data_IF_946522086300
#
_entry.id   IF_946522086300
#
_cell.length_a   1.000
_cell.length_b   1.000
_cell.length_c   1.000
_cell.angle_alpha   90.00
_cell.angle_beta   90.00
_cell.angle_gamma   90.00
#
_symmetry.space_group_name_H-M   'P 1'
#
loop_
_entity.id
_entity.type
_entity.pdbx_description
1 polymer ?
#
# COMPACT_ATOMS: atom_id res chain seq x y z
N UNK A 1 29.07 -18.33 40.79
CA UNK A 1 27.81 -17.74 40.24
C UNK A 1 27.49 -17.28 38.92
N UNK A 2 26.61 -18.37 38.66
CA UNK A 2 26.71 -18.22 36.95
C UNK A 2 25.29 -17.36 36.89
N UNK A 3 25.08 -15.98 36.44
CA UNK A 3 23.95 -15.50 36.25
C UNK A 3 23.27 -15.76 34.83
N UNK A 4 21.83 -15.84 34.83
CA UNK A 4 21.33 -16.36 33.93
C UNK A 4 20.98 -15.21 32.80
N UNK A 5 21.06 -15.31 31.59
CA UNK A 5 21.36 -14.28 30.81
C UNK A 5 19.36 -14.32 30.16
N UNK A 6 18.73 -13.50 30.07
CA UNK A 6 17.40 -13.49 29.54
C UNK A 6 17.66 -12.84 28.20
N UNK A 7 18.03 -13.59 27.28
CA UNK A 7 17.34 -13.08 25.71
C UNK A 7 15.55 -12.79 25.71
N UNK A 8 16.26 -11.34 25.56
CA UNK A 8 14.51 -10.91 25.35
C UNK A 8 14.47 -10.61 24.04
N UNK A 9 13.67 -11.77 23.35
CA UNK A 9 13.07 -12.36 21.70
C UNK A 9 12.52 -10.93 21.79
N UNK A 10 13.26 -10.10 20.56
CA UNK A 10 12.82 -9.31 19.82
C UNK A 10 11.62 -9.82 19.16
N UNK A 11 10.35 -9.21 19.63
CA UNK A 11 9.04 -9.65 18.96
C UNK A 11 9.15 -8.85 17.37
N UNK A 12 9.46 -9.38 16.29
CA UNK A 12 9.38 -8.69 15.18
C UNK A 12 7.74 -8.34 15.25
N UNK A 13 7.14 -6.77 15.27
CA UNK A 13 5.61 -6.90 15.28
C UNK A 13 5.43 -7.18 13.90
N UNK A 14 4.77 -8.24 13.45
CA UNK A 14 3.85 -8.06 12.35
C UNK A 14 4.18 -6.84 11.38
N UNK A 15 4.27 -6.74 10.48
CA UNK A 15 4.24 -5.26 9.64
C UNK A 15 3.12 -4.37 9.80
N UNK A 16 3.39 -3.37 10.69
CA UNK A 16 2.45 -2.54 11.74
C UNK A 16 1.29 -2.15 10.45
N UNK A 17 1.64 -2.03 9.01
CA UNK A 17 0.70 -2.73 7.90
C UNK A 17 -0.83 -3.36 8.10
N UNK A 18 -0.26 -4.71 8.62
CA UNK A 18 -1.88 -5.71 8.63
C UNK A 18 -2.31 -5.79 9.99
N UNK A 19 -3.49 -5.06 10.01
CA UNK A 19 -4.84 -5.39 10.17
C UNK A 19 -5.19 -6.23 10.83
N UNK A 20 -5.55 -7.13 10.44
CA UNK A 20 -6.25 -8.67 10.39
C UNK A 20 -5.76 -9.67 9.63
N UNK A 21 -6.72 -10.45 9.41
CA UNK A 21 -6.27 -12.29 9.28
C UNK A 21 -7.01 -12.60 8.07
N UNK A 22 -7.42 -10.92 6.97
CA UNK A 22 -8.20 -11.11 5.88
C UNK A 22 -6.78 -11.84 4.77
N UNK A 23 -7.88 -12.50 3.90
CA UNK A 23 -6.95 -13.58 2.92
C UNK A 23 -6.08 -11.88 1.96
N UNK A 24 -5.34 -11.75 1.87
CA UNK A 24 -3.92 -11.63 0.99
C UNK A 24 -3.49 -11.59 0.00
N UNK A 25 -4.08 -11.32 -1.31
CA UNK A 25 -3.74 -11.55 -2.69
C UNK A 25 -2.65 -10.64 -3.27
N UNK A 26 -1.24 -10.70 -3.17
CA UNK A 26 -0.33 -9.89 -3.72
C UNK A 26 -0.20 -10.32 -4.99
N UNK A 27 0.15 -9.23 -5.67
CA UNK A 27 0.33 -9.14 -7.26
C UNK A 27 1.47 -8.43 -7.73
N UNK A 28 2.40 -8.71 -8.81
CA UNK A 28 3.24 -8.23 -9.03
C UNK A 28 2.66 -6.48 -9.88
N UNK A 29 2.67 -5.56 -10.01
CA UNK A 29 2.45 -4.31 -10.43
C UNK A 29 3.45 -3.41 -11.14
N UNK A 30 3.37 -2.82 -12.31
CA UNK A 30 4.56 -1.77 -12.47
C UNK A 30 3.76 -0.75 -12.31
N UNK A 31 4.81 0.38 -11.23
CA UNK A 31 4.51 1.39 -10.76
C UNK A 31 5.17 2.52 -12.12
N UNK A 32 4.34 3.31 -12.24
CA UNK A 32 5.00 4.38 -13.32
C UNK A 32 5.95 5.10 -13.25
N UNK A 33 7.24 5.36 -13.78
CA UNK A 33 7.97 6.68 -13.87
C UNK A 33 7.50 8.03 -13.51
N UNK A 34 8.18 8.50 -12.55
CA UNK A 34 7.67 10.40 -12.19
C UNK A 34 7.01 9.88 -10.47
N UNK A 35 6.70 8.78 -10.44
CA UNK A 35 5.63 8.33 -8.79
C UNK A 35 6.02 9.38 -7.49
N UNK A 36 7.63 9.00 -7.94
CA UNK A 36 8.45 9.33 -6.86
C UNK A 36 8.79 8.38 -5.89
N UNK A 37 9.22 8.59 -4.72
CA UNK A 37 9.56 7.62 -3.69
C UNK A 37 8.06 7.43 -2.77
N UNK A 38 7.84 6.00 -2.90
CA UNK A 38 6.05 5.34 -2.40
C UNK A 38 7.17 4.46 -1.15
N UNK A 39 5.82 5.06 0.01
CA UNK A 39 6.36 4.09 1.43
C UNK A 39 5.73 2.59 1.00
N UNK A 40 5.74 1.25 1.83
CA UNK A 40 4.93 0.47 2.14
C UNK A 40 3.45 0.99 2.57
N UNK A 41 2.56 0.32 2.08
CA UNK A 41 1.25 1.23 2.54
C UNK A 41 0.63 2.46 1.33
N UNK A 42 1.26 3.04 0.83
CA UNK A 42 0.87 3.68 -0.36
C UNK A 42 -0.56 3.20 -1.16
N UNK A 43 -1.50 4.10 -1.02
CA UNK A 43 -2.76 3.64 -1.65
C UNK A 43 -2.71 4.02 -3.25
N UNK A 44 -2.44 2.83 -4.55
CA UNK A 44 -2.74 3.19 -5.55
C UNK A 44 -3.41 3.18 -6.56
N UNK A 45 -3.10 4.00 -7.16
CA UNK A 45 -4.66 4.12 -8.56
C UNK A 45 -4.05 3.63 -9.63
N UNK A 46 -4.72 3.24 -10.86
CA UNK A 46 -4.12 2.91 -11.70
C UNK A 46 -4.63 3.32 -13.19
N UNK A 47 -3.46 3.97 -13.91
CA UNK A 47 -3.95 4.71 -14.82
C UNK A 47 -4.52 3.69 -16.28
N UNK A 48 -5.53 4.85 -16.62
CA UNK A 48 -5.92 3.72 -17.71
C UNK A 48 -5.39 3.92 -19.26
N UNK A 49 -4.70 4.74 -19.13
CA UNK A 49 -3.78 4.77 -20.55
C UNK A 49 -3.00 3.87 -20.66
N UNK A 50 -1.94 3.93 -19.40
CA UNK A 50 -1.01 3.06 -19.55
C UNK A 50 -1.01 2.00 -18.92
N UNK A 51 -1.72 1.74 -17.97
CA UNK A 51 -2.33 0.53 -17.32
C UNK A 51 -1.35 0.12 -15.86
N UNK A 52 -0.54 1.47 -15.82
CA UNK A 52 0.89 1.50 -14.81
C UNK A 52 -0.14 1.96 -13.24
N UNK A 53 0.55 1.94 -12.40
CA UNK A 53 -0.10 2.60 -10.84
C UNK A 53 1.08 3.83 -10.51
N UNK A 54 0.52 4.53 -9.92
CA UNK A 54 1.08 5.15 -9.52
C UNK A 54 0.10 5.99 -7.95
N UNK A 55 0.53 6.73 -7.24
CA UNK A 55 -0.39 7.33 -5.60
C UNK A 55 -1.70 7.82 -6.57
N UNK A 56 -2.67 7.09 -5.64
CA UNK A 56 -4.36 7.69 -5.83
C UNK A 56 -4.62 9.39 -5.45
N UNK A 57 -4.70 9.46 -6.65
CA UNK A 57 -4.83 11.26 -6.11
C UNK A 57 -6.19 11.60 -7.15
N UNK A 58 -7.54 11.95 -5.32
CA UNK A 58 -8.61 12.31 -5.70
C UNK A 58 -9.00 13.21 -6.99
N UNK A 59 -8.16 14.25 -7.23
CA UNK A 59 -8.62 15.36 -8.50
C UNK A 59 -7.79 15.13 -9.74
N UNK A 60 -7.48 13.11 -9.56
CA UNK A 60 -6.72 13.15 -10.93
C UNK A 60 -7.89 12.41 -12.03
N UNK A 61 -7.61 12.67 -13.29
CA UNK A 61 -8.54 12.75 -14.53
C UNK A 61 -8.22 11.41 -15.65
N UNK A 62 -7.06 10.40 -14.99
CA UNK A 62 -6.29 9.57 -16.04
C UNK A 62 -7.08 8.50 -15.49
N UNK A 63 -7.66 8.19 -14.58
CA UNK A 63 -7.92 6.44 -13.51
C UNK A 63 -7.32 6.12 -12.63
N UNK A 64 -6.45 7.07 -12.21
CA UNK A 64 -5.46 6.91 -10.63
C UNK A 64 -6.44 7.66 -9.89
N UNK A 65 -7.53 8.10 -10.03
CA UNK A 65 -8.26 9.00 -8.70
C UNK A 65 -8.73 7.78 -8.49
N UNK A 66 -9.56 6.60 -8.66
CA UNK A 66 -10.12 5.03 -7.84
C UNK A 66 -8.94 4.99 -7.68
N UNK A 67 -8.96 4.27 -5.89
CA UNK A 67 -8.11 3.30 -5.76
C UNK A 67 -8.19 1.82 -5.94
N UNK A 68 -7.06 1.34 -6.25
CA UNK A 68 -7.00 0.10 -6.88
C UNK A 68 -6.45 -0.79 -6.00
N UNK A 69 -4.95 -0.44 -5.57
CA UNK A 69 -4.21 -1.56 -4.41
C UNK A 69 -3.42 -0.82 -3.75
N UNK A 70 -2.97 -1.85 -2.47
CA UNK A 70 -2.09 -1.08 -2.03
C UNK A 70 -0.46 -1.41 -1.67
N UNK A 71 0.11 -0.30 -1.56
CA UNK A 71 2.14 -1.23 -2.14
C UNK A 71 2.29 -1.85 -0.99
N UNK A 72 2.96 -3.30 -1.07
CA UNK A 72 3.57 -4.11 -0.02
C UNK A 72 4.73 -3.96 0.42
N UNK A 73 5.79 -3.19 -0.52
CA UNK A 73 7.15 -2.75 -0.29
C UNK A 73 7.65 -1.53 -0.64
N UNK A 74 8.38 -0.89 0.03
CA UNK A 74 8.96 0.57 -0.43
C UNK A 74 9.30 0.94 -2.16
N UNK A 75 8.87 1.56 -2.52
CA UNK A 75 8.99 1.87 -4.23
C UNK A 75 9.87 3.06 -4.73
N UNK A 76 10.99 2.91 -4.98
CA UNK A 76 11.17 4.82 -5.60
C UNK A 76 10.99 4.46 -6.73
N UNK A 77 9.84 4.70 -8.05
CA UNK A 77 9.66 5.19 -9.31
C UNK A 77 9.64 6.85 -9.88
N UNK A 78 11.51 7.34 -9.05
CA UNK A 78 11.56 8.56 -9.44
C UNK A 78 11.68 8.33 -11.26
N UNK A 79 12.71 7.90 -11.36
CA UNK A 79 13.29 8.01 -12.92
C UNK A 79 13.03 6.92 -13.83
N UNK A 80 12.30 5.96 -13.41
CA UNK A 80 11.41 4.61 -14.62
C UNK A 80 11.04 4.26 -13.83
N UNK A 81 10.29 3.03 -14.74
CA UNK A 81 9.04 2.16 -14.33
C UNK A 81 9.47 1.01 -13.48
N UNK A 82 8.88 0.94 -12.70
CA UNK A 82 9.58 -0.07 -11.37
C UNK A 82 8.15 -1.27 -11.01
N UNK A 83 8.84 -2.40 -11.06
CA UNK A 83 7.93 -3.37 -10.55
C UNK A 83 7.75 -4.09 -9.18
N UNK A 84 6.82 -3.85 -8.54
CA UNK A 84 6.83 -4.04 -7.06
C UNK A 84 5.48 -4.50 -6.67
N UNK A 85 5.47 -5.47 -5.41
CA UNK A 85 4.44 -6.24 -5.03
C UNK A 85 3.57 -4.96 -4.35
N UNK A 86 2.50 -5.18 -5.08
CA UNK A 86 0.66 -4.59 -4.09
C UNK A 86 -0.11 -6.10 -3.98
N UNK A 87 -0.83 -5.42 -3.14
CA UNK A 87 -2.19 -6.15 -2.44
C UNK A 87 -2.88 -5.33 -2.69
N UNK A 88 -4.12 -6.55 -3.47
CA UNK A 88 -5.00 -6.40 -4.46
C UNK A 88 -6.52 -6.37 -2.82
N UNK A 89 -6.16 -7.50 -1.58
CA UNK A 89 -7.20 -7.62 -0.56
C UNK A 89 -6.18 -7.37 0.00
N UNK A 90 -7.24 -7.35 1.62
CA UNK A 90 -6.38 -8.03 2.84
C UNK A 90 -7.05 -6.97 3.58
N UNK A 91 -6.62 -6.54 5.08
CA UNK A 91 -7.08 -6.10 6.20
C UNK A 91 -5.68 -5.28 6.71
N UNK A 92 -5.63 -3.41 6.34
CA UNK A 92 -4.72 -2.63 6.98
C UNK A 92 -4.98 -1.78 7.96
N UNK A 93 -3.87 -1.57 8.72
CA UNK A 93 -4.02 -0.40 9.73
C UNK A 93 -3.74 1.03 8.78
N UNK A 94 -5.21 1.59 9.13
CA UNK A 94 -5.55 3.07 8.72
C UNK A 94 -4.09 3.92 9.11
N UNK A 95 -4.00 3.82 10.30
CA UNK A 95 -2.42 5.16 10.50
C UNK A 95 -1.51 4.46 9.46
N UNK A 96 -0.89 3.53 9.42
CA UNK A 96 0.14 2.98 8.32
C UNK A 96 0.01 3.14 6.60
N UNK A 97 -1.21 3.79 5.88
CA UNK A 97 -1.89 3.76 4.96
C UNK A 97 -1.42 4.88 5.04
N UNK A 98 -0.47 5.00 3.54
CA UNK A 98 -0.55 6.47 2.60
C UNK A 98 -1.37 7.04 1.79
N UNK A 99 -2.23 7.78 2.36
CA UNK A 99 -3.16 7.96 0.90
C UNK A 99 -2.67 9.28 0.23
N UNK A 100 -2.50 9.54 -1.02
CA UNK A 100 -2.44 9.89 -1.89
C UNK A 100 -3.47 11.68 -1.81
N UNK A 101 -3.06 13.01 -2.41
CA UNK A 101 -4.01 14.30 -2.48
C UNK A 101 -5.08 14.06 -2.16
N UNK A 102 -6.42 14.46 -1.50
CA UNK A 102 -7.73 14.62 -2.10
C UNK A 102 -8.02 13.29 -1.29
N UNK A 103 -7.65 12.00 -0.88
CA UNK A 103 -7.75 11.10 -0.14
C UNK A 103 -7.65 11.05 1.39
N UNK A 104 -8.69 10.85 1.87
CA UNK A 104 -8.62 10.28 3.46
C UNK A 104 -9.23 9.16 3.53
N UNK A 105 -8.63 7.80 4.86
CA UNK A 105 -9.11 6.97 5.39
C UNK A 105 -11.08 6.53 4.99
N UNK A 106 -11.62 8.00 5.76
CA UNK A 106 -13.05 7.92 5.15
C UNK A 106 -13.32 8.11 3.90
N UNK A 107 -13.20 8.46 2.92
CA UNK A 107 -13.35 8.59 1.60
C UNK A 107 -13.23 7.47 0.64
N UNK A 108 -11.90 7.10 1.02
CA UNK A 108 -11.01 5.75 -0.03
C UNK A 108 -11.85 4.53 1.18
N UNK A 109 -12.91 4.71 2.28
CA UNK A 109 -13.38 3.36 2.77
C UNK A 109 -14.10 2.21 1.86
N UNK A 110 -15.30 2.98 1.38
CA UNK A 110 -16.23 2.51 0.40
C UNK A 110 -15.31 1.51 -0.71
N UNK A 111 -14.71 2.54 -1.42
CA UNK A 111 -13.96 2.14 -2.71
C UNK A 111 -13.00 1.04 -2.37
N UNK A 112 -12.34 0.86 -1.17
CA UNK A 112 -11.51 0.10 -0.71
C UNK A 112 -12.28 -1.90 0.06
N UNK A 113 -13.58 -1.03 0.27
CA UNK A 113 -13.92 -2.48 0.63
C UNK A 113 -14.52 -3.19 -0.60
N UNK A 114 -15.44 -2.36 -1.89
CA UNK A 114 -15.40 -3.21 -3.02
C UNK A 114 -14.50 -4.28 -3.84
N UNK A 115 -12.96 -3.78 -3.05
CA UNK A 115 -11.78 -4.17 -3.55
C UNK A 115 -11.68 -5.48 -2.47
N UNK A 116 -12.33 -5.40 -1.69
CA UNK A 116 -11.68 -6.58 -0.37
C UNK A 116 -10.65 -6.21 0.55
N UNK A 117 -10.50 -4.75 0.29
CA UNK A 117 -9.55 -4.34 1.33
C UNK A 117 -10.29 -3.23 2.58
N UNK A 118 -9.55 -4.10 3.67
CA UNK A 118 -10.58 -3.28 5.16
C UNK A 118 -9.11 -2.39 5.74
N UNK A 119 -9.58 -1.31 6.48
CA UNK A 119 -8.91 -0.14 7.22
C UNK A 119 -9.97 -0.14 8.17
#
# INVERSE_FOLDING_TARGET
MTSASFSSQTSQPLPSLIGGDFPRVTRLVTVASGAGVLKAGAVLGRITASKKFTLSAAAANDGSEAVRAVLAEPVDASLSDVVAVAYLTGEFAPGELTFGAGHSAASAADALRDLSIFI
#
